data_IF_383014538458
#
_entry.id   IF_383014538458
#
_cell.length_a   1.000
_cell.length_b   1.000
_cell.length_c   1.000
_cell.angle_alpha   90.00
_cell.angle_beta   90.00
_cell.angle_gamma   90.00
#
_symmetry.space_group_name_H-M   'P 1'
#
loop_
_entity.id
_entity.type
_entity.pdbx_description
1 polymer ?
#
# COMPACT_ATOMS: atom_id res chain seq x y z
N UNK A 1 -15.61 -4.66 2.87
CA UNK A 1 -14.43 -5.43 3.56
C UNK A 1 -13.27 -4.56 3.78
N UNK A 2 -13.03 -3.44 3.12
CA UNK A 2 -12.48 -2.64 3.71
C UNK A 2 -12.22 -2.37 4.74
N UNK A 3 -13.37 -0.97 4.68
CA UNK A 3 -13.51 -0.53 6.10
C UNK A 3 -14.35 -1.63 7.62
N UNK A 4 -14.39 -2.83 7.20
CA UNK A 4 -14.82 -3.37 8.14
C UNK A 4 -13.53 -4.04 8.87
N UNK A 5 -12.44 -4.70 7.81
CA UNK A 5 -11.53 -4.98 8.22
C UNK A 5 -10.51 -3.94 9.33
N UNK A 6 -10.56 -2.46 8.93
CA UNK A 6 -10.48 -1.48 9.61
C UNK A 6 -9.84 -1.65 11.33
N UNK A 7 -11.19 -1.92 12.04
CA UNK A 7 -10.87 -1.88 13.61
C UNK A 7 -9.83 -3.01 13.65
N UNK A 8 -10.15 -4.26 13.31
CA UNK A 8 -9.32 -4.91 13.97
C UNK A 8 -7.73 -5.10 13.85
N UNK A 9 -7.54 -4.49 12.15
CA UNK A 9 -6.26 -4.14 11.60
C UNK A 9 -5.35 -3.00 12.56
N UNK A 10 -6.43 -1.97 12.69
CA UNK A 10 -5.53 -0.70 13.28
C UNK A 10 -5.15 -0.78 15.09
N UNK A 11 -6.40 -1.91 15.64
CA UNK A 11 -5.79 -2.41 16.97
C UNK A 11 -5.07 -3.58 16.90
N UNK A 12 -4.77 -4.30 15.72
CA UNK A 12 -3.22 -5.04 15.81
C UNK A 12 -2.10 -4.52 16.40
N UNK A 13 -1.24 -4.69 17.54
CA UNK A 13 0.09 -4.26 17.83
C UNK A 13 1.22 -4.23 16.41
N UNK A 14 1.43 -2.91 16.46
CA UNK A 14 2.66 -2.55 15.63
C UNK A 14 3.38 -3.66 14.91
N UNK A 15 3.78 -4.06 15.80
CA UNK A 15 5.02 -5.44 16.25
C UNK A 15 4.22 -6.50 14.79
N UNK A 16 3.16 -7.22 15.44
CA UNK A 16 2.60 -8.05 15.02
C UNK A 16 2.00 -7.48 13.51
N UNK A 17 1.71 -6.65 13.21
CA UNK A 17 1.39 -6.42 11.89
C UNK A 17 2.92 -5.75 10.50
N UNK A 18 3.74 -5.56 11.37
CA UNK A 18 5.49 -5.55 11.17
C UNK A 18 6.12 -6.54 10.24
N UNK A 19 5.87 -7.96 11.51
CA UNK A 19 6.04 -9.18 11.15
C UNK A 19 5.32 -10.03 10.25
N UNK A 20 4.17 -9.74 9.56
CA UNK A 20 3.91 -10.54 8.36
C UNK A 20 4.24 -9.69 7.16
N UNK A 21 4.90 -8.65 6.96
CA UNK A 21 5.47 -8.03 6.48
C UNK A 21 7.08 -8.46 6.34
N UNK A 22 7.37 -8.43 7.33
CA UNK A 22 9.23 -8.45 7.02
C UNK A 22 8.97 -10.54 6.57
N UNK A 23 8.00 -11.14 7.27
CA UNK A 23 7.79 -12.54 6.44
C UNK A 23 7.66 -12.40 5.31
N UNK A 24 7.22 -11.89 4.71
CA UNK A 24 6.62 -11.79 3.34
C UNK A 24 7.89 -11.12 2.63
N UNK A 25 8.59 -10.49 2.81
CA UNK A 25 10.09 -9.95 2.48
C UNK A 25 11.44 -11.43 2.38
N UNK A 26 10.73 -12.16 3.51
CA UNK A 26 11.65 -13.41 3.28
C UNK A 26 11.33 -14.25 2.24
N UNK A 27 10.14 -14.32 2.25
CA UNK A 27 9.46 -15.64 1.36
C UNK A 27 9.31 -14.72 0.12
N UNK A 28 9.75 -13.50 -0.25
CA UNK A 28 10.28 -12.75 -1.72
C UNK A 28 11.41 -13.33 -2.33
N UNK A 29 12.78 -12.81 -1.25
CA UNK A 29 13.74 -13.64 -1.57
C UNK A 29 14.16 -14.87 -1.67
N UNK A 30 12.76 -15.63 -1.27
CA UNK A 30 13.22 -16.83 -1.32
C UNK A 30 12.29 -18.15 -1.71
N UNK A 31 11.21 -18.87 -1.43
CA UNK A 31 10.77 -19.68 -2.34
C UNK A 31 9.67 -19.20 -3.44
N UNK A 32 9.14 -17.80 -3.28
CA UNK A 32 8.31 -16.97 -4.33
C UNK A 32 9.43 -16.29 -5.17
N UNK A 33 10.45 -16.37 -4.80
CA UNK A 33 11.52 -15.66 -6.08
C UNK A 33 11.26 -15.96 -7.61
N UNK A 34 11.69 -17.15 -7.80
CA UNK A 34 11.73 -17.10 -9.13
C UNK A 34 9.97 -17.52 -9.94
N UNK A 35 8.72 -17.36 -8.95
CA UNK A 35 7.34 -17.19 -9.89
C UNK A 35 7.46 -15.66 -9.90
N UNK A 36 7.67 -14.96 -8.85
CA UNK A 36 7.87 -13.47 -9.11
C UNK A 36 8.36 -13.21 -10.22
N UNK A 37 9.58 -13.33 -10.31
CA UNK A 37 10.50 -12.80 -11.68
C UNK A 37 9.95 -13.12 -12.56
N UNK A 38 9.48 -14.36 -12.87
CA UNK A 38 8.67 -15.22 -14.23
C UNK A 38 7.52 -14.09 -14.68
N UNK A 39 6.64 -13.70 -13.83
CA UNK A 39 5.31 -13.23 -13.63
C UNK A 39 5.97 -11.81 -14.40
N UNK A 40 6.94 -10.88 -13.73
CA UNK A 40 7.36 -9.70 -13.53
C UNK A 40 7.67 -9.73 -15.10
N UNK A 41 8.50 -10.85 -15.72
CA UNK A 41 9.38 -10.77 -16.91
C UNK A 41 8.00 -10.53 -17.97
N UNK A 42 7.22 -11.63 -17.44
CA UNK A 42 5.87 -12.04 -18.77
C UNK A 42 4.85 -10.95 -18.93
N UNK A 43 4.74 -10.68 -17.63
CA UNK A 43 3.81 -9.13 -17.69
C UNK A 43 4.43 -7.68 -17.96
N UNK A 44 5.53 -7.74 -17.89
CA UNK A 44 6.08 -5.97 -18.03
C UNK A 44 7.48 -6.48 -18.89
N UNK A 45 7.65 -7.42 -19.89
CA UNK A 45 8.52 -7.35 -20.76
C UNK A 45 10.17 -7.24 -20.60
N UNK A 46 10.28 -7.85 -19.00
CA UNK A 46 11.40 -7.41 -18.20
C UNK A 46 12.70 -9.01 -19.02
N UNK A 47 13.56 -8.18 -18.85
CA UNK A 47 14.85 -9.19 -18.79
C UNK A 47 14.69 -10.08 -17.46
N UNK A 48 15.58 -11.17 -17.26
CA UNK A 48 15.87 -12.21 -15.92
C UNK A 48 16.61 -10.79 -15.15
N UNK A 49 17.72 -10.38 -15.26
CA UNK A 49 18.31 -9.54 -14.78
C UNK A 49 17.66 -8.07 -13.88
N UNK A 50 16.21 -7.47 -14.97
CA UNK A 50 15.56 -6.22 -14.70
C UNK A 50 14.58 -6.95 -13.45
N UNK A 51 13.95 -8.05 -13.74
CA UNK A 51 12.92 -8.23 -13.07
C UNK A 51 13.67 -8.98 -11.82
N UNK A 52 14.89 -10.07 -11.58
CA UNK A 52 15.48 -9.78 -10.25
C UNK A 52 15.55 -8.73 -9.24
N UNK A 53 16.20 -7.32 -9.88
CA UNK A 53 16.28 -6.14 -9.51
C UNK A 53 15.06 -5.57 -8.78
N UNK A 54 14.28 -5.22 -9.67
CA UNK A 54 12.76 -5.42 -9.14
C UNK A 54 12.19 -5.68 -8.27
N UNK A 55 12.36 -7.60 -8.00
CA UNK A 55 12.05 -8.41 -7.33
C UNK A 55 12.55 -8.45 -5.94
N UNK A 56 13.93 -7.87 -6.06
CA UNK A 56 14.57 -7.50 -4.68
C UNK A 56 14.58 -6.44 -3.88
N UNK A 57 14.28 -5.12 -5.08
CA UNK A 57 13.27 -3.57 -4.05
C UNK A 57 12.33 -3.52 -3.44
N UNK A 58 11.14 -5.24 -4.36
CA UNK A 58 10.14 -5.05 -3.58
C UNK A 58 9.94 -5.66 -2.39
N UNK A 59 11.25 -6.76 -1.80
CA UNK A 59 11.56 -7.29 -0.27
C UNK A 59 12.25 -6.05 0.44
N UNK A 60 13.30 -4.98 -0.62
CA UNK A 60 13.61 -4.14 0.57
C UNK A 60 12.76 -3.08 0.61
N UNK A 61 11.76 -2.63 0.20
CA UNK A 61 10.46 -1.93 0.63
C UNK A 61 9.81 -2.49 1.62
N UNK A 62 9.54 -3.57 1.77
CA UNK A 62 8.86 -4.01 3.23
C UNK A 62 10.25 -3.82 4.31
N UNK A 63 11.26 -4.09 4.45
CA UNK A 63 11.92 -4.21 5.18
C UNK A 63 12.34 -2.68 5.43
N UNK A 64 12.17 -1.53 4.88
CA UNK A 64 12.66 -0.17 5.15
C UNK A 64 11.35 0.43 5.29
N UNK A 65 10.11 -0.12 4.93
CA UNK A 65 8.99 0.28 5.30
C UNK A 65 8.49 0.24 6.77
N UNK A 66 9.06 -1.09 7.19
CA UNK A 66 8.75 -1.90 8.54
C UNK A 66 9.86 -0.66 9.36
N UNK A 67 11.18 -0.74 9.42
CA UNK A 67 11.79 0.20 9.49
C UNK A 67 11.50 1.92 9.97
N UNK A 68 11.15 2.47 8.85
CA UNK A 68 10.59 3.58 8.92
C UNK A 68 9.58 3.96 9.43
N UNK A 69 8.18 2.61 9.58
CA UNK A 69 7.25 2.68 10.75
C UNK A 69 7.94 2.86 12.37
N UNK A 70 9.29 2.48 12.36
CA UNK A 70 9.58 2.13 13.73
C UNK A 70 10.06 3.35 14.22
N UNK A 71 10.80 4.09 13.26
CA UNK A 71 11.59 5.51 13.51
C UNK A 71 10.26 6.09 13.82
N UNK A 72 9.37 6.45 13.12
CA UNK A 72 8.39 7.34 13.26
C UNK A 72 7.69 7.23 14.05
N UNK A 73 7.18 5.70 15.17
CA UNK A 73 6.46 5.67 16.06
C UNK A 73 7.39 5.95 17.93
N UNK A 74 8.81 5.95 17.26
CA UNK A 74 9.82 6.27 18.30
C UNK A 74 9.62 7.98 18.65
N UNK A 75 9.06 8.66 17.49
CA UNK A 75 9.23 10.18 17.99
C UNK A 75 7.78 10.53 18.66
N UNK A 76 8.45 10.79 19.89
CA UNK A 76 7.49 11.09 20.99
C UNK A 76 7.78 12.18 21.87
N UNK A 77 6.74 13.18 22.35
CA UNK A 77 6.47 14.49 22.62
C UNK A 77 7.84 14.20 24.15
N UNK A 78 8.43 15.69 24.89
CA UNK A 78 9.50 15.59 25.61
C UNK A 78 8.13 15.68 26.86
N UNK A 79 8.68 14.32 27.95
CA UNK A 79 8.11 14.38 29.12
C UNK A 79 8.85 15.44 30.08
N UNK A 80 8.31 15.93 31.40
CA UNK A 80 9.07 16.61 32.69
C UNK A 80 8.65 15.88 33.57
N UNK A 81 9.79 16.51 34.71
CA UNK A 81 9.32 15.98 36.31
C UNK A 81 7.70 15.92 36.53
N UNK A 82 7.31 14.48 37.02
CA UNK A 82 6.37 14.37 37.15
C UNK A 82 5.00 14.18 36.09
N UNK A 83 5.11 14.76 35.02
CA UNK A 83 4.04 14.52 33.99
C UNK A 83 5.47 13.48 32.79
N UNK A 84 3.94 12.25 32.29
CA UNK A 84 4.16 11.98 31.07
C UNK A 84 3.59 11.93 29.77
N UNK A 85 4.20 12.62 28.85
CA UNK A 85 3.34 12.99 27.56
C UNK A 85 3.93 11.68 26.54
N UNK A 86 2.43 11.08 26.08
CA UNK A 86 2.91 10.19 24.79
C UNK A 86 2.37 11.13 23.70
N UNK A 87 2.80 10.74 22.67
CA UNK A 87 1.70 10.44 21.47
C UNK A 87 1.40 9.32 20.63
N UNK A 88 -0.43 9.12 20.71
CA UNK A 88 -0.38 7.59 19.80
C UNK A 88 -1.16 8.21 18.51
N UNK A 89 -0.28 7.16 17.82
CA UNK A 89 -0.07 7.15 16.04
C UNK A 89 -1.36 5.75 15.80
N UNK A 90 -2.50 7.14 15.43
CA UNK A 90 -3.12 6.16 14.87
C UNK A 90 -3.71 6.37 12.73
N UNK A 91 -3.81 5.58 12.24
CA UNK A 91 -4.47 4.86 10.83
C UNK A 91 -4.87 6.35 10.18
N UNK A 92 -5.47 6.75 9.41
CA UNK A 92 -6.41 7.76 8.46
C UNK A 92 -7.85 7.29 8.95
N UNK A 93 -8.79 7.85 9.25
CA UNK A 93 -10.04 7.27 9.02
C UNK A 93 -10.81 7.04 7.63
N UNK A 94 -11.04 6.15 7.15
CA UNK A 94 -11.40 5.34 5.79
C UNK A 94 -10.29 4.76 5.09
N UNK A 95 -9.92 4.77 4.25
CA UNK A 95 -9.06 3.53 3.14
C UNK A 95 -8.21 4.34 2.27
N UNK A 96 -7.16 3.82 1.88
CA UNK A 96 -6.29 4.25 0.55
C UNK A 96 -6.78 3.74 -0.19
N UNK A 97 -6.64 4.83 -1.17
CA UNK A 97 -6.89 4.39 -2.84
C UNK A 97 -5.32 4.17 -3.18
N UNK A 98 -5.03 2.69 -3.64
CA UNK A 98 -3.60 3.07 -4.29
C UNK A 98 -3.81 2.29 -5.80
N UNK A 99 -3.09 3.28 -6.55
CA UNK A 99 -2.85 2.87 -8.45
C UNK A 99 -1.99 3.34 -8.27
N UNK A 100 -1.43 1.61 -8.89
CA UNK A 100 -0.11 1.08 -9.07
C UNK A 100 0.50 1.07 -10.71
N UNK A 101 1.63 1.21 -11.08
CA UNK A 101 1.90 1.40 -12.51
C UNK A 101 2.03 -0.08 -13.31
N UNK A 102 2.44 0.13 -14.62
CA UNK A 102 2.91 -1.62 -15.21
C UNK A 102 4.22 -1.28 -15.37
N UNK A 103 5.26 -0.64 -14.54
CA UNK A 103 6.39 -1.00 -15.43
C UNK A 103 7.42 -1.99 -13.62
N UNK A 104 7.06 -1.47 -12.69
CA UNK A 104 7.72 -2.07 -11.32
C UNK A 104 6.27 -2.60 -10.39
N UNK A 105 6.98 -4.22 -10.57
CA UNK A 105 6.63 -4.79 -9.58
C UNK A 105 6.50 -4.27 -7.95
N UNK A 106 8.02 -3.88 -7.79
CA UNK A 106 7.77 -3.14 -6.19
C UNK A 106 7.37 -2.28 -6.28
N UNK A 107 7.34 -1.37 -6.83
CA UNK A 107 6.79 -0.45 -6.94
C UNK A 107 4.54 -0.72 -6.63
N UNK A 108 4.31 -1.94 -7.44
CA UNK A 108 2.95 -2.17 -7.50
C UNK A 108 2.55 -2.62 -6.37
N UNK A 109 3.12 -3.31 -5.37
CA UNK A 109 3.39 -3.69 -4.39
C UNK A 109 3.47 -2.80 -2.88
N UNK A 110 4.43 -2.03 -3.22
CA UNK A 110 4.76 -0.96 -2.32
C UNK A 110 3.62 -0.11 -1.78
N UNK A 111 2.94 0.17 -2.53
CA UNK A 111 1.72 1.08 -3.29
C UNK A 111 0.55 0.99 -2.11
N UNK A 112 0.30 -0.49 -1.87
CA UNK A 112 -0.38 -0.34 -0.98
C UNK A 112 -0.13 -0.88 0.27
N UNK A 113 1.20 -1.50 0.31
CA UNK A 113 1.66 -1.89 1.89
C UNK A 113 2.73 -0.96 2.61
N UNK A 114 2.90 0.32 2.28
CA UNK A 114 3.67 0.91 3.04
C UNK A 114 2.30 1.27 3.85
N UNK A 115 1.17 1.81 3.41
CA UNK A 115 -0.05 2.63 4.10
C UNK A 115 -0.21 1.34 5.05
N UNK A 116 -0.58 0.02 4.73
CA UNK A 116 -0.72 -1.35 5.64
C UNK A 116 -0.45 -1.65 6.51
N UNK A 117 1.49 -0.96 6.55
CA UNK A 117 2.35 -1.31 7.58
C UNK A 117 1.93 -0.82 8.75
N UNK A 118 1.41 0.71 8.71
CA UNK A 118 0.66 1.79 9.73
C UNK A 118 -0.30 1.79 10.14
N UNK A 119 -0.63 0.48 9.62
CA UNK A 119 -2.35 0.17 10.15
C UNK A 119 -3.41 1.01 9.34
N UNK A 120 -3.08 1.26 8.06
CA UNK A 120 -4.13 1.54 7.17
C UNK A 120 -4.60 0.15 6.56
N UNK A 121 -5.83 0.39 6.04
CA UNK A 121 -6.57 -0.58 4.89
C UNK A 121 -6.40 0.31 3.01
N UNK A 122 -6.40 -0.71 2.72
CA UNK A 122 -6.19 0.18 1.37
C UNK A 122 -6.86 -0.95 0.12
N UNK A 123 -7.73 -0.30 -1.02
CA UNK A 123 -8.10 -0.60 -2.08
C UNK A 123 -6.93 -0.35 -3.42
N UNK A 124 -6.27 -1.44 -3.71
CA UNK A 124 -5.59 -1.67 -4.97
C UNK A 124 -5.69 -1.96 -6.28
N UNK A 125 -5.53 -0.97 -7.06
CA UNK A 125 -5.66 -1.63 -8.62
C UNK A 125 -4.40 -1.74 -9.34
N UNK A 126 -4.29 -2.75 -9.41
CA UNK A 126 -2.92 -2.64 -10.20
C UNK A 126 -3.28 -2.41 -11.50
N UNK A 127 -1.99 -1.65 -12.29
CA UNK A 127 -2.16 -1.94 -13.61
C UNK A 127 -2.61 -3.21 -14.69
N UNK A 128 -3.04 -3.05 -16.07
CA UNK A 128 -3.56 -4.38 -16.67
C UNK A 128 -2.42 -5.20 -17.14
N UNK A 129 -1.53 -4.62 -17.21
CA UNK A 129 -0.20 -6.05 -17.78
C UNK A 129 0.08 -6.40 -16.63
N UNK A 130 0.25 -5.54 -14.97
CA UNK A 130 1.62 -5.78 -14.05
C UNK A 130 -0.21 -6.75 -13.01
N UNK A 131 -1.08 -7.29 -13.91
CA UNK A 131 -1.93 -7.50 -12.58
C UNK A 131 -1.82 -9.38 -12.33
N UNK A 132 -0.77 -10.02 -13.42
CA UNK A 132 -0.25 -11.50 -13.06
C UNK A 132 0.78 -11.31 -12.06
N UNK A 133 1.88 -10.64 -12.09
CA UNK A 133 2.89 -10.52 -10.89
C UNK A 133 2.05 -9.97 -9.29
N UNK A 134 1.36 -9.07 -9.38
CA UNK A 134 0.95 -8.30 -7.97
C UNK A 134 -0.13 -9.17 -7.35
N UNK A 135 -0.58 -10.20 -9.23
CA UNK A 135 -1.46 -11.36 -8.03
C UNK A 135 -1.08 -12.25 -7.09
N UNK A 136 0.54 -12.70 -7.98
CA UNK A 136 0.91 -13.17 -6.84
C UNK A 136 1.75 -13.07 -5.58
N UNK A 137 1.60 -11.87 -5.54
CA UNK A 137 2.27 -10.95 -4.52
C UNK A 137 1.19 -10.96 -3.37
N UNK A 138 -0.05 -10.80 -4.03
CA UNK A 138 -1.69 -11.07 -3.07
C UNK A 138 -1.26 -11.76 -2.72
N UNK A 139 -0.96 -12.94 -3.29
CA UNK A 139 -1.15 -14.30 -2.75
C UNK A 139 -0.50 -14.66 -1.51
N UNK A 140 0.69 -14.15 -1.84
CA UNK A 140 1.93 -14.44 -0.77
C UNK A 140 2.01 -13.67 0.37
N UNK A 141 1.33 -12.29 0.18
CA UNK A 141 0.45 -11.26 1.47
C UNK A 141 -0.09 -12.28 2.27
N UNK A 142 -1.09 -13.22 1.50
CA UNK A 142 -2.17 -13.97 2.19
C UNK A 142 -2.26 -15.19 3.13
N UNK A 143 -0.69 -15.71 1.97
CA UNK A 143 0.57 -16.95 3.11
C UNK A 143 0.89 -16.07 4.11
N UNK A 144 1.13 -15.50 4.23
CA UNK A 144 2.14 -14.50 5.23
C UNK A 144 1.49 -14.33 6.04
N UNK A 145 -0.74 -14.32 6.14
CA UNK A 145 -0.91 -14.05 7.58
C UNK A 145 -1.73 -12.41 7.07
N UNK A 146 -1.07 -11.83 6.30
CA UNK A 146 -2.46 -10.70 6.12
C UNK A 146 -3.89 -11.08 6.12
N UNK A 147 -4.51 -10.04 6.55
CA UNK A 147 -5.70 -10.53 7.32
C UNK A 147 -6.70 -10.28 5.47
N UNK A 148 -7.87 -10.54 5.49
CA UNK A 148 -8.07 -10.27 4.58
C UNK A 148 -9.59 -9.13 4.62
N UNK A 149 -9.86 -7.94 3.50
CA UNK A 149 -9.72 -6.62 3.62
C UNK A 149 -9.04 -5.78 3.64
N UNK A 150 -7.81 -5.96 4.66
CA UNK A 150 -6.59 -4.82 4.98
C UNK A 150 -6.29 -4.24 3.68
N UNK A 151 -5.84 -5.42 2.74
CA UNK A 151 -5.25 -4.87 1.33
C UNK A 151 -6.36 -5.86 -0.11
N UNK A 152 -6.97 -4.58 -0.62
CA UNK A 152 -8.10 -5.55 -1.33
C UNK A 152 -7.90 -4.92 -2.72
N UNK A 153 -7.74 -6.72 -3.49
CA UNK A 153 -7.12 -6.41 -4.69
C UNK A 153 -8.20 -6.17 -5.48
N UNK A 154 -8.22 -5.40 -6.70
CA UNK A 154 -9.41 -4.93 -7.36
C UNK A 154 -9.04 -4.74 -8.63
N UNK A 155 -8.64 -5.53 -9.78
CA UNK A 155 -8.37 -5.29 -11.01
C UNK A 155 -9.71 -4.88 -11.88
N UNK A 156 -8.79 -3.67 -12.17
CA UNK A 156 -10.36 -2.84 -12.74
C UNK A 156 -10.06 -1.68 -14.09
N UNK A 157 -10.70 -0.67 -14.35
CA UNK A 157 -10.79 0.23 -15.17
C UNK A 157 -10.37 1.81 -14.32
N UNK A 158 -9.36 2.09 -14.85
CA UNK A 158 -9.41 3.85 -14.25
C UNK A 158 -10.84 4.83 -14.03
N UNK A 159 -11.57 3.99 -14.83
CA UNK A 159 -12.70 5.07 -15.25
C UNK A 159 -13.49 4.77 -13.79
N UNK A 160 -13.40 3.42 -13.00
CA UNK A 160 -14.33 3.01 -12.42
C UNK A 160 -13.82 3.01 -11.49
N UNK A 161 -12.52 3.42 -10.96
CA UNK A 161 -11.55 3.64 -9.87
C UNK A 161 -12.23 5.35 -9.73
N UNK A 162 -12.13 6.49 -11.14
CA UNK A 162 -12.47 8.00 -10.75
C UNK A 162 -14.35 8.07 -10.50
N UNK A 163 -15.19 6.95 -11.01
CA UNK A 163 -16.40 7.36 -10.57
C UNK A 163 -16.93 6.76 -9.80
N UNK A 164 -16.19 5.76 -8.48
CA UNK A 164 -16.58 4.89 -8.12
C UNK A 164 -16.37 4.96 -6.45
N UNK A 165 -14.48 5.29 -6.62
CA UNK A 165 -14.13 5.07 -5.19
C UNK A 165 -13.53 6.81 -4.91
N UNK A 166 -12.89 7.17 -6.08
CA UNK A 166 -12.31 8.82 -5.73
C UNK A 166 -13.18 9.56 -4.85
N UNK A 167 -14.51 9.65 -5.54
CA UNK A 167 -15.72 10.60 -4.76
C UNK A 167 -15.67 9.60 -3.10
N UNK A 168 -15.55 8.68 -2.83
CA UNK A 168 -15.90 8.06 -1.45
C UNK A 168 -15.96 8.70 -0.75
N UNK A 169 -17.27 8.93 0.33
CA UNK A 169 -16.70 9.82 1.52
C UNK A 169 -15.93 9.19 2.32
N UNK A 170 -15.43 7.77 2.37
CA UNK A 170 -14.43 6.94 3.73
C UNK A 170 -12.71 7.32 2.68
N UNK A 171 -12.17 7.94 1.52
CA UNK A 171 -11.62 8.01 1.19
C UNK A 171 -10.33 8.90 1.61
N UNK A 172 -9.88 8.22 2.28
CA UNK A 172 -8.58 9.19 3.34
C UNK A 172 -7.08 9.06 2.59
N UNK A 173 -7.46 8.83 1.60
CA UNK A 173 -5.78 8.80 0.89
C UNK A 173 -5.86 8.43 0.01
N UNK A 174 -5.02 8.68 -1.48
CA UNK A 174 -4.46 8.45 -2.76
C UNK A 174 -3.28 8.33 -2.74
N UNK A 175 -2.51 6.74 -2.88
CA UNK A 175 -1.35 6.54 -3.42
C UNK A 175 -1.15 6.19 -4.54
N UNK A 176 0.14 7.24 -5.45
CA UNK A 176 -0.28 6.84 -6.75
C UNK A 176 0.84 6.71 -7.35
N UNK A 177 1.30 5.82 -8.49
CA UNK A 177 2.70 6.29 -9.72
C UNK A 177 2.27 5.48 -11.03
N UNK A 178 2.34 6.95 -11.56
CA UNK A 178 1.80 7.06 -12.79
C UNK A 178 2.17 8.48 -13.63
N UNK A 179 1.18 8.52 -14.86
CA UNK A 179 1.18 9.74 -15.36
C UNK A 179 0.64 11.34 -14.94
N UNK A 180 1.37 12.09 -15.14
CA UNK A 180 1.22 13.83 -14.33
C UNK A 180 -0.40 13.64 -14.65
N UNK A 181 -0.90 13.48 -15.81
CA UNK A 181 -2.28 13.66 -16.64
C UNK A 181 -3.14 13.23 -15.53
N UNK A 182 -3.06 11.95 -15.23
CA UNK A 182 -3.96 11.08 -14.42
C UNK A 182 -4.08 11.44 -13.05
N UNK A 183 -2.60 12.17 -12.28
CA UNK A 183 -2.33 12.57 -10.77
C UNK A 183 -3.35 13.95 -10.69
N UNK A 184 -2.78 14.94 -11.82
CA UNK A 184 -3.81 15.89 -11.94
C UNK A 184 -5.18 16.36 -12.00
N UNK A 185 -5.27 15.26 -12.42
CA UNK A 185 -6.64 14.76 -12.93
C UNK A 185 -8.05 14.29 -11.73
N UNK A 186 -7.15 13.23 -10.46
CA UNK A 186 -7.51 12.53 -9.34
C UNK A 186 -7.38 14.47 -7.90
N UNK A 187 -6.58 14.76 -8.53
CA UNK A 187 -6.23 15.94 -7.37
C UNK A 187 -6.92 17.39 -7.80
N UNK A 188 -7.80 17.43 -9.16
CA UNK A 188 -8.86 17.60 -9.44
C UNK A 188 -9.75 17.71 -8.99
N UNK A 189 -10.53 16.33 -8.88
CA UNK A 189 -11.71 15.80 -8.59
C UNK A 189 -11.66 15.39 -7.30
N UNK A 190 -10.77 15.25 -6.33
CA UNK A 190 -10.54 15.44 -4.87
C UNK A 190 -10.82 17.07 -4.00
N UNK A 191 -10.20 17.76 -5.19
CA UNK A 191 -10.90 19.38 -4.69
C UNK A 191 -11.86 19.45 -5.07
N UNK A 192 -12.74 19.11 -6.80
CA UNK A 192 -14.06 19.21 -6.42
C UNK A 192 -15.22 18.75 -5.62
N UNK A 193 -14.71 17.57 -5.02
CA UNK A 193 -15.13 16.63 -3.78
C UNK A 193 -15.00 17.36 -2.76
N UNK A 194 -14.16 18.12 -1.79
CA UNK A 194 -13.48 18.31 -0.81
C UNK A 194 -15.03 18.32 0.19
N UNK A 195 -15.87 18.79 0.49
CA UNK A 195 -16.68 18.68 0.77
C UNK A 195 -17.58 17.64 1.33
N UNK A 196 -17.91 16.46 0.51
CA UNK A 196 -18.25 14.95 0.65
C UNK A 196 -17.59 14.26 1.43
N UNK A 197 -16.17 14.63 1.49
CA UNK A 197 -15.05 13.62 2.45
C UNK A 197 -15.20 13.73 4.07
N UNK A 198 -15.65 12.75 4.43
CA UNK A 198 -15.18 12.63 6.13
C UNK A 198 -14.35 13.37 6.71
N UNK A 199 -12.90 13.07 5.95
CA UNK A 199 -11.47 13.64 6.50
C UNK A 199 -11.32 14.11 5.18
N UNK A 200 -9.97 15.11 4.84
CA UNK A 200 -9.63 15.50 3.87
C UNK A 200 -8.20 14.91 3.35
N UNK A 201 -8.50 14.08 1.99
CA UNK A 201 -7.99 12.95 2.02
C UNK A 201 -6.55 13.64 1.43
N UNK A 202 -5.33 12.53 1.83
CA UNK A 202 -4.07 12.74 1.82
C UNK A 202 -3.49 12.40 0.34
N UNK A 203 -3.04 13.17 -0.99
CA UNK A 203 -2.10 12.94 -1.96
C UNK A 203 -1.06 12.89 -2.04
N UNK A 204 -0.59 11.41 -2.46
CA UNK A 204 0.89 11.42 -2.66
C UNK A 204 1.13 10.43 -3.86
N UNK A 205 2.06 11.36 -4.44
CA UNK A 205 1.97 10.77 -6.46
C UNK A 205 3.23 10.91 -6.28
N UNK A 206 3.70 9.98 -7.20
CA UNK A 206 4.86 9.95 -7.97
C UNK A 206 4.77 10.18 -9.54
N UNK A 207 5.16 10.94 -10.01
CA UNK A 207 4.30 11.28 -12.15
C UNK A 207 6.09 11.78 -12.39
#
# INVERSE_FOLDING_TARGET
AALEAKEAWEEMPWEHRSAIFLKAADRITGPYRQVLNASTMLGQSKTVFQAEIDIAELADFLRFGVWSAQEIFKDQPLSTDGIWNRQDYRPLDGFICAITPFNFTSIGGNLPTAPAIVGNVALWKPSRTAVLANYYYMKLLMDCGLPAGVINFVPCDGADMSKYVIPHPKMAGFHFTGSTAVFQGVWKQVGENIASYANYPRLVGET
#
